data_IF_206344259831
#
_entry.id   IF_206344259831
#
_cell.length_a   1.000
_cell.length_b   1.000
_cell.length_c   1.000
_cell.angle_alpha   90.00
_cell.angle_beta   90.00
_cell.angle_gamma   90.00
#
_symmetry.space_group_name_H-M   'P 1'
#
loop_
_entity.id
_entity.type
_entity.pdbx_description
1 polymer ?
#
# COMPACT_ATOMS: atom_id res chain seq x y z
N UNK A 1 21.61 0.45 19.14
CA UNK A 1 22.29 0.79 17.79
C UNK A 1 22.23 1.79 17.29
N UNK A 2 23.62 2.22 16.93
CA UNK A 2 23.97 4.03 15.97
C UNK A 2 23.64 3.51 14.85
N UNK A 3 23.04 3.05 13.85
CA UNK A 3 23.37 3.19 12.64
C UNK A 3 23.44 4.22 11.71
N UNK A 4 24.78 4.37 11.38
CA UNK A 4 25.36 5.72 10.66
C UNK A 4 24.66 5.82 9.18
N UNK A 5 24.70 4.64 8.38
CA UNK A 5 24.00 4.60 6.89
C UNK A 5 23.10 3.26 7.13
N UNK A 6 22.29 3.69 6.71
CA UNK A 6 20.84 2.07 6.62
C UNK A 6 20.15 2.58 5.09
N UNK A 7 20.56 1.39 4.47
CA UNK A 7 20.30 1.35 3.04
C UNK A 7 19.29 0.30 2.67
N UNK A 8 18.18 0.36 2.71
CA UNK A 8 16.96 -0.37 2.76
C UNK A 8 16.56 -0.53 0.75
N UNK A 9 17.11 -1.96 0.45
CA UNK A 9 17.07 -2.48 -0.50
C UNK A 9 15.66 -3.29 -1.36
N UNK A 10 15.13 -2.71 -2.62
CA UNK A 10 14.05 -3.94 -3.18
C UNK A 10 14.24 -4.80 -3.58
N UNK A 11 13.73 -5.94 -3.54
CA UNK A 11 14.61 -6.97 -4.27
C UNK A 11 13.19 -7.94 -5.42
N UNK A 12 13.56 -8.58 -5.89
CA UNK A 12 12.62 -9.52 -7.40
C UNK A 12 11.11 -10.20 -6.71
N UNK A 13 11.33 -9.94 -5.71
CA UNK A 13 9.94 -10.36 -4.90
C UNK A 13 8.97 -8.88 -5.11
N UNK A 14 9.32 -8.21 -5.34
CA UNK A 14 8.70 -6.67 -5.74
C UNK A 14 7.32 -6.98 -6.47
N UNK A 15 7.95 -7.64 -7.50
CA UNK A 15 6.96 -8.25 -8.60
C UNK A 15 5.16 -9.41 -8.14
N UNK A 16 5.50 -9.29 -6.58
CA UNK A 16 4.55 -10.78 -6.33
C UNK A 16 3.62 -9.97 -5.70
N UNK A 17 3.99 -7.71 -5.15
CA UNK A 17 2.93 -7.21 -4.84
C UNK A 17 2.42 -6.79 -6.09
N UNK A 18 2.30 -6.93 -7.13
CA UNK A 18 1.54 -6.30 -8.55
C UNK A 18 0.15 -6.51 -8.00
N UNK A 19 -0.59 -5.60 -8.12
CA UNK A 19 -0.36 -4.04 -9.04
C UNK A 19 -0.17 -2.73 -8.50
N UNK A 20 0.37 -3.12 -6.60
CA UNK A 20 0.11 -1.82 -5.69
C UNK A 20 2.02 -1.36 -6.01
N UNK A 21 2.81 -2.20 -6.55
CA UNK A 21 4.11 -1.78 -6.98
C UNK A 21 4.36 -1.53 -8.29
N UNK A 22 3.34 -1.13 -9.03
CA UNK A 22 3.78 -0.68 -10.39
C UNK A 22 4.71 0.97 -10.01
N UNK A 23 3.84 1.33 -9.11
CA UNK A 23 3.79 3.19 -9.13
C UNK A 23 4.73 3.45 -7.41
N UNK A 24 4.66 2.48 -6.54
CA UNK A 24 5.83 2.19 -5.52
C UNK A 24 6.78 1.04 -5.43
N UNK A 25 7.66 1.12 -4.55
CA UNK A 25 8.57 0.49 -3.76
C UNK A 25 7.96 -0.28 -3.04
N UNK A 26 8.61 -1.66 -2.82
CA UNK A 26 7.60 -2.54 -1.69
C UNK A 26 7.56 -2.01 -0.22
N UNK A 27 8.40 -1.24 -0.34
CA UNK A 27 9.12 -1.01 0.97
C UNK A 27 8.21 0.40 1.54
N UNK A 28 7.37 1.03 0.18
CA UNK A 28 6.11 2.07 0.54
C UNK A 28 4.93 1.73 0.84
N UNK A 29 4.76 0.09 0.98
CA UNK A 29 3.38 -0.54 1.22
C UNK A 29 2.86 -0.08 2.46
N UNK A 30 1.95 -0.28 2.65
CA UNK A 30 1.50 0.25 4.30
C UNK A 30 1.18 -1.02 5.00
N UNK A 31 1.59 -1.01 6.21
CA UNK A 31 1.67 -2.08 7.13
C UNK A 31 1.74 -1.64 8.19
N UNK A 32 0.29 -1.81 9.19
CA UNK A 32 0.35 -0.96 10.18
C UNK A 32 -0.64 0.45 10.44
N UNK A 33 -0.49 1.09 10.61
CA UNK A 33 -0.33 2.42 10.59
C UNK A 33 0.74 3.26 9.57
N UNK A 34 1.60 2.79 9.52
CA UNK A 34 2.68 3.28 8.48
C UNK A 34 3.26 2.19 7.20
N UNK A 35 4.17 2.67 6.61
CA UNK A 35 5.08 2.10 5.79
C UNK A 35 6.11 1.42 6.47
N UNK A 36 6.10 -0.05 5.53
CA UNK A 36 7.56 -0.81 5.46
C UNK A 36 9.11 0.34 5.89
N UNK A 37 9.50 0.77 5.31
CA UNK A 37 10.19 2.22 5.25
C UNK A 37 9.94 3.05 6.31
N UNK A 38 8.88 3.57 6.72
CA UNK A 38 8.87 4.14 8.41
C UNK A 38 8.71 3.66 9.16
N UNK A 39 8.72 2.28 9.12
CA UNK A 39 8.93 1.76 10.61
C UNK A 39 10.68 1.18 10.70
N UNK A 40 10.65 0.48 9.80
CA UNK A 40 12.41 0.50 9.59
C UNK A 40 13.06 1.85 10.19
N UNK A 41 12.70 2.75 9.69
CA UNK A 41 13.90 3.85 9.73
C UNK A 41 13.45 4.27 11.48
N UNK A 42 12.52 4.26 11.64
CA UNK A 42 11.82 4.70 13.33
C UNK A 42 12.64 3.76 14.10
N UNK A 43 12.43 2.54 13.86
CA UNK A 43 13.19 1.31 15.04
C UNK A 43 14.49 1.41 14.92
N UNK A 44 15.47 1.97 14.08
CA UNK A 44 17.08 1.94 13.55
C UNK A 44 16.96 3.32 13.71
N UNK A 45 16.44 3.96 13.53
CA UNK A 45 16.87 5.55 13.54
C UNK A 45 18.14 5.70 13.14
N UNK A 46 18.44 5.63 11.66
CA UNK A 46 19.65 5.99 11.08
C UNK A 46 19.92 7.71 10.69
N UNK A 47 20.86 8.04 10.62
CA UNK A 47 21.70 9.20 10.77
C UNK A 47 21.40 9.74 9.08
N UNK A 48 21.84 8.45 8.50
CA UNK A 48 21.29 8.68 6.67
C UNK A 48 20.45 7.17 5.91
N UNK A 49 19.75 7.91 5.39
CA UNK A 49 19.20 6.73 4.72
C UNK A 49 19.17 6.89 3.13
N UNK A 50 20.03 5.78 2.37
CA UNK A 50 20.10 5.45 1.32
C UNK A 50 18.79 4.37 0.71
N UNK A 51 18.02 4.24 -0.85
CA UNK A 51 17.01 3.69 -0.99
C UNK A 51 17.58 2.55 -2.34
N UNK A 52 17.67 1.36 -2.62
CA UNK A 52 17.68 0.96 -3.62
C UNK A 52 16.20 0.30 -4.10
N UNK A 53 15.95 0.76 -5.43
CA UNK A 53 14.64 0.50 -6.12
C UNK A 53 14.60 0.47 -7.44
N UNK A 54 13.89 -0.21 -8.06
CA UNK A 54 13.95 0.08 -9.83
C UNK A 54 13.76 1.23 -9.82
N UNK A 55 14.62 1.45 -11.48
CA UNK A 55 15.60 2.86 -11.94
C UNK A 55 13.89 4.02 -11.81
N UNK A 56 12.78 3.39 -12.72
CA UNK A 56 11.75 4.23 -12.97
C UNK A 56 11.34 4.93 -11.98
N UNK A 57 11.43 4.46 -10.28
CA UNK A 57 10.85 4.50 -9.48
C UNK A 57 11.41 5.93 -8.71
N UNK A 58 12.87 6.13 -8.89
CA UNK A 58 13.78 7.15 -8.55
C UNK A 58 13.38 8.34 -8.41
N UNK A 59 13.16 9.23 -9.12
CA UNK A 59 12.68 10.64 -9.12
C UNK A 59 11.06 10.73 -8.46
N UNK A 60 10.19 9.77 -8.22
CA UNK A 60 8.77 9.78 -7.64
C UNK A 60 9.18 9.27 -6.50
N UNK A 61 10.38 8.50 -5.77
CA UNK A 61 10.61 8.43 -4.47
C UNK A 61 11.48 8.74 -3.79
N UNK A 62 12.39 9.71 -4.46
CA UNK A 62 13.04 10.62 -4.15
C UNK A 62 12.08 11.75 -3.89
N UNK A 63 11.36 12.08 -4.36
CA UNK A 63 10.08 13.26 -4.22
C UNK A 63 9.49 12.94 -3.33
N UNK A 64 8.86 11.72 -2.80
CA UNK A 64 7.97 11.21 -2.08
C UNK A 64 9.27 11.46 -0.52
N UNK A 65 9.85 10.82 -0.19
CA UNK A 65 10.89 10.12 0.36
C UNK A 65 11.94 11.53 1.25
N UNK A 66 11.96 11.91 0.38
CA UNK A 66 13.62 13.03 0.41
C UNK A 66 14.46 12.33 0.83
N UNK A 67 14.65 11.09 0.80
CA UNK A 67 15.77 10.11 0.77
C UNK A 67 16.42 10.24 -0.94
N UNK A 68 17.90 9.65 -0.96
CA UNK A 68 18.64 9.17 -1.75
C UNK A 68 18.26 8.17 -2.30
N UNK A 69 18.33 7.63 -3.70
CA UNK A 69 17.82 6.50 -4.05
C UNK A 69 18.89 6.09 -5.18
N UNK A 70 19.36 5.10 -5.52
CA UNK A 70 19.88 3.79 -6.65
C UNK A 70 21.29 4.80 -6.71
N UNK A 71 21.82 6.07 -5.91
CA UNK A 71 23.46 6.18 -5.40
C UNK A 71 23.91 5.28 -4.14
N UNK A 72 25.14 5.34 -4.44
CA UNK A 72 26.27 4.59 -3.17
C UNK A 72 26.69 5.65 -2.19
N UNK A 73 25.68 6.85 -2.01
CA UNK A 73 26.15 7.79 -0.85
C UNK A 73 26.67 7.37 0.63
N UNK A 74 27.27 6.13 0.90
CA UNK A 74 27.56 5.55 2.07
C UNK A 74 28.43 6.65 2.78
N UNK A 75 28.18 6.80 3.91
CA UNK A 75 28.99 7.12 5.60
C UNK A 75 29.54 6.27 6.36
N UNK A 76 30.52 5.95 7.11
CA UNK A 76 30.53 4.80 7.59
C UNK A 76 30.24 3.60 7.28
N UNK A 77 30.08 2.86 8.65
CA UNK A 77 29.01 1.70 8.42
C UNK A 77 27.63 1.88 7.83
N UNK A 78 27.62 0.64 7.03
CA UNK A 78 26.23 0.80 6.62
C UNK A 78 25.42 -0.74 6.86
N UNK A 79 24.52 -0.50 7.40
CA UNK A 79 23.63 -1.63 7.78
C UNK A 79 22.09 -1.50 6.09
N UNK A 80 22.79 -2.67 5.42
CA UNK A 80 21.62 -3.08 4.31
C UNK A 80 20.55 -3.78 4.95
N UNK A 81 19.44 -3.80 4.66
CA UNK A 81 18.47 -4.47 4.77
C UNK A 81 17.05 -4.55 4.12
N UNK A 82 16.78 -5.81 3.67
CA UNK A 82 15.58 -6.24 2.62
C UNK A 82 14.33 -5.32 3.07
N UNK A 83 13.49 -4.49 2.04
CA UNK A 83 12.86 -3.17 2.53
C UNK A 83 11.18 -4.26 2.55
N UNK A 84 11.17 -5.78 2.73
CA UNK A 84 10.11 -6.23 2.43
C UNK A 84 10.07 -7.04 4.45
N UNK A 85 11.43 -6.67 5.22
CA UNK A 85 11.41 -7.30 6.81
C UNK A 85 10.18 -6.25 7.43
N UNK A 86 9.43 -6.79 8.00
CA UNK A 86 8.85 -6.17 9.27
C UNK A 86 9.98 -6.13 10.14
N UNK A 87 10.65 -4.85 10.68
CA UNK A 87 11.19 -4.78 11.92
C UNK A 87 10.23 -4.79 13.10
N UNK A 88 10.17 -5.74 13.68
CA UNK A 88 9.58 -6.14 15.26
C UNK A 88 10.55 -5.88 15.97
N UNK A 89 10.35 -6.48 17.69
CA UNK A 89 10.93 -6.46 18.20
C UNK A 89 12.39 -7.59 18.22
N UNK A 90 12.13 -8.67 17.75
CA UNK A 90 12.79 -9.81 17.45
C UNK A 90 13.42 -9.67 15.94
N UNK A 91 12.86 -8.83 15.03
CA UNK A 91 14.09 -8.80 14.19
C UNK A 91 14.67 -7.14 14.46
N UNK A 92 14.46 -6.36 15.25
CA UNK A 92 15.84 -5.64 15.50
C UNK A 92 16.62 -6.37 16.77
N UNK A 93 16.22 -7.06 17.63
CA UNK A 93 17.33 -8.23 18.37
C UNK A 93 18.45 -8.74 17.39
N UNK A 94 18.15 -9.50 16.46
CA UNK A 94 18.77 -9.94 15.57
C UNK A 94 19.72 -8.87 14.78
N UNK A 95 19.00 -7.73 14.12
CA UNK A 95 19.96 -6.62 13.41
C UNK A 95 20.87 -6.16 14.39
N UNK A 96 20.51 -6.06 15.92
CA UNK A 96 21.14 -5.19 16.89
C UNK A 96 22.91 -6.32 16.52
N UNK A 97 22.47 -7.78 16.96
CA UNK A 97 23.56 -8.36 17.32
C UNK A 97 24.45 -8.92 16.16
N UNK A 98 23.90 -7.88 14.40
CA UNK A 98 24.85 -8.49 13.33
C UNK A 98 26.55 -7.61 13.81
N UNK A 99 27.09 -8.28 13.30
CA UNK A 99 28.47 -7.62 13.62
C UNK A 99 29.28 -7.15 11.69
N UNK A 100 30.10 -6.51 11.40
CA UNK A 100 30.93 -6.04 10.43
C UNK A 100 31.33 -7.02 10.11
N UNK A 101 30.79 -7.35 8.44
CA UNK A 101 31.20 -8.47 7.50
C UNK A 101 30.20 -9.42 7.78
N UNK A 102 29.00 -9.40 8.30
CA UNK A 102 28.20 -10.62 8.47
C UNK A 102 26.59 -10.15 7.66
N UNK A 103 26.20 -11.22 7.24
CA UNK A 103 24.82 -10.95 6.25
C UNK A 103 24.14 -12.11 6.97
N UNK A 104 22.51 -12.13 6.68
CA UNK A 104 21.79 -12.74 7.89
C UNK A 104 20.78 -13.09 6.38
N UNK A 105 20.57 -14.16 6.19
CA UNK A 105 19.84 -14.68 5.15
C UNK A 105 18.68 -15.56 5.88
N UNK A 106 17.19 -15.43 5.65
CA UNK A 106 16.14 -16.27 5.85
C UNK A 106 15.81 -17.13 4.18
N UNK A 107 14.85 -18.51 4.70
CA UNK A 107 14.98 -19.45 3.68
C UNK A 107 15.46 -18.94 2.36
N UNK A 108 16.45 -18.89 2.27
CA UNK A 108 17.56 -18.24 1.23
C UNK A 108 17.80 -16.97 0.65
N UNK A 109 16.59 -16.01 1.30
CA UNK A 109 16.81 -14.80 0.87
C UNK A 109 17.12 -13.92 1.83
N UNK A 110 18.38 -13.04 0.93
CA UNK A 110 18.67 -11.60 1.86
C UNK A 110 18.03 -10.87 2.63
N UNK A 111 18.18 -10.93 4.05
CA UNK A 111 17.27 -10.07 4.62
C UNK A 111 18.38 -8.82 5.23
N UNK A 112 19.17 -8.87 5.48
CA UNK A 112 20.29 -7.80 5.90
C UNK A 112 21.89 -8.37 6.02
N UNK A 113 22.76 -7.46 5.64
CA UNK A 113 24.04 -7.16 5.75
C UNK A 113 24.64 -6.01 6.49
N UNK A 114 25.82 -5.93 7.63
CA UNK A 114 26.51 -5.37 7.73
C UNK A 114 27.93 -4.68 7.33
N UNK A 115 28.07 -3.67 6.73
CA UNK A 115 29.68 -3.34 5.78
C UNK A 115 30.19 -2.42 6.30
N UNK A 116 31.36 -2.48 6.80
CA UNK A 116 32.48 -1.16 5.86
C UNK A 116 31.64 -0.70 4.90
N UNK A 117 32.18 1.10 5.06
CA UNK A 117 32.26 2.20 3.80
C UNK A 117 32.49 1.46 2.34
N UNK A 118 33.44 0.99 2.42
CA UNK A 118 34.05 0.70 1.11
C UNK A 118 33.61 -0.50 0.44
N UNK A 119 33.16 -1.60 0.93
CA UNK A 119 32.22 -2.77 0.80
C UNK A 119 31.16 -2.16 0.44
N UNK A 120 30.47 -1.21 1.61
CA UNK A 120 28.61 -1.26 1.44
C UNK A 120 28.58 -0.39 -0.44
N UNK A 121 29.58 0.37 -0.42
CA UNK A 121 29.80 1.51 -1.74
C UNK A 121 29.67 0.37 -3.11
N UNK A 122 30.69 -0.94 -2.70
CA UNK A 122 30.37 -1.62 -4.12
C UNK A 122 29.25 -2.43 -3.87
N UNK A 123 28.96 -3.02 -2.75
CA UNK A 123 27.58 -3.71 -2.75
C UNK A 123 26.06 -2.70 -3.43
N UNK A 124 26.10 -1.74 -3.00
CA UNK A 124 24.89 -1.23 -3.51
C UNK A 124 24.92 -0.74 -4.42
N UNK A 125 26.45 -0.16 -4.98
CA UNK A 125 26.43 0.50 -6.81
C UNK A 125 26.12 -1.04 -7.86
N UNK A 126 26.83 -2.23 -7.56
CA UNK A 126 26.61 -3.15 -8.34
C UNK A 126 25.29 -4.26 -7.71
N UNK A 127 24.43 -3.42 -7.17
CA UNK A 127 22.82 -3.92 -6.49
C UNK A 127 23.58 -5.66 -6.06
N UNK A 128 24.16 -5.46 -4.88
CA UNK A 128 24.33 -7.27 -4.81
C UNK A 128 23.39 -7.63 -3.73
N UNK A 129 22.49 -7.99 -4.07
CA UNK A 129 20.93 -8.14 -2.74
C UNK A 129 20.56 -9.72 -3.09
N UNK A 130 21.61 -10.37 -3.87
CA UNK A 130 21.18 -12.04 -3.67
C UNK A 130 22.40 -12.65 -2.44
N UNK A 131 22.10 -13.54 -1.80
CA UNK A 131 22.76 -14.07 -1.04
C UNK A 131 24.01 -14.88 -1.35
N UNK A 132 24.22 -15.61 -2.44
CA UNK A 132 25.25 -15.97 -3.42
C UNK A 132 26.38 -15.19 -3.69
N UNK A 133 26.15 -13.54 -3.69
CA UNK A 133 26.48 -12.68 -4.43
C UNK A 133 27.58 -11.80 -2.79
N UNK A 134 26.80 -11.83 -1.84
CA UNK A 134 26.86 -11.65 -0.82
C UNK A 134 28.17 -12.21 0.52
N UNK A 135 28.02 -13.29 -0.45
CA UNK A 135 29.13 -13.68 -0.09
C UNK A 135 30.50 -13.24 -0.10
N UNK A 136 30.59 -12.09 -1.25
CA UNK A 136 32.24 -11.77 -1.96
C UNK A 136 32.48 -10.79 -0.88
N UNK A 137 31.36 -10.09 -0.14
CA UNK A 137 30.98 -9.05 0.82
C UNK A 137 31.53 -8.89 2.24
N UNK A 138 30.52 -10.28 2.62
CA UNK A 138 30.25 -10.89 4.56
C UNK A 138 30.14 -12.29 4.41
N UNK A 139 30.26 -12.87 5.86
CA UNK A 139 29.65 -14.22 6.19
C UNK A 139 28.11 -14.42 5.94
N UNK A 140 28.08 -15.02 5.69
CA UNK A 140 26.46 -15.64 5.86
C UNK A 140 25.85 -16.41 6.59
N UNK A 141 24.96 -16.05 7.17
CA UNK A 141 24.00 -16.93 8.59
C UNK A 141 22.94 -16.93 8.26
N UNK A 142 22.21 -18.18 7.98
CA UNK A 142 20.26 -18.05 8.37
C UNK A 142 19.98 -17.71 9.77
N UNK A 143 18.99 -17.23 9.84
CA UNK A 143 18.04 -16.93 10.86
C UNK A 143 16.86 -17.13 10.06
N UNK A 144 15.92 -17.08 11.74
CA UNK A 144 14.46 -17.61 11.29
C UNK A 144 13.77 -15.84 11.45
N UNK A 145 13.60 -15.20 10.36
CA UNK A 145 13.14 -13.96 10.70
C UNK A 145 12.11 -13.73 8.47
N UNK A 146 11.03 -13.22 9.24
CA UNK A 146 9.98 -13.44 7.87
C UNK A 146 10.13 -12.12 7.13
N UNK A 147 10.33 -12.29 5.89
CA UNK A 147 9.95 -11.36 4.97
C UNK A 147 8.72 -11.33 4.16
N UNK A 148 7.60 -10.21 4.21
CA UNK A 148 6.46 -10.02 3.35
C UNK A 148 6.59 -10.94 2.35
N UNK A 149 6.12 -12.08 1.67
CA UNK A 149 5.91 -12.44 0.35
C UNK A 149 5.12 -11.92 -0.51
N UNK A 150 3.73 -11.66 0.03
CA UNK A 150 2.75 -11.53 -0.70
C UNK A 150 1.51 -10.43 -0.61
N UNK A 151 1.22 -9.41 -1.11
CA UNK A 151 0.19 -8.27 -0.73
C UNK A 151 -1.29 -8.55 0.88
N UNK A 152 -1.57 -9.83 0.48
CA UNK A 152 -2.16 -10.01 1.28
C UNK A 152 -1.67 -10.35 3.14
N UNK A 153 -0.30 -10.82 3.06
CA UNK A 153 0.29 -10.94 4.72
C UNK A 153 0.26 -9.28 5.04
N UNK A 154 0.43 -8.47 4.25
CA UNK A 154 0.06 -6.79 4.59
C UNK A 154 -1.04 -6.36 5.58
N UNK A 155 -2.28 -7.06 4.77
CA UNK A 155 -3.59 -6.87 5.16
C UNK A 155 -3.78 -7.37 6.74
N UNK A 156 -3.20 -8.39 6.67
CA UNK A 156 -3.06 -9.22 7.89
C UNK A 156 -2.32 -8.77 9.05
N UNK A 157 -1.07 -8.22 8.47
CA UNK A 157 -0.23 -7.90 9.62
C UNK A 157 -0.97 -6.43 10.08
N UNK A 158 -1.51 -5.72 9.24
CA UNK A 158 -1.85 -3.98 9.23
C UNK A 158 -3.30 -4.68 10.28
N UNK A 159 -3.61 -5.13 10.14
CA UNK A 159 -5.06 -5.68 10.94
C UNK A 159 -4.63 -5.84 12.47
N UNK A 160 -3.53 -6.75 13.05
CA UNK A 160 -2.46 -7.13 14.10
C UNK A 160 -2.49 -5.91 14.44
N UNK A 161 -1.44 -4.76 13.48
CA UNK A 161 -0.24 -4.03 13.99
C UNK A 161 -1.53 -2.77 14.67
N UNK A 162 -2.37 -2.67 13.83
CA UNK A 162 -3.22 -1.46 14.28
C UNK A 162 -4.15 -0.69 15.23
N UNK A 163 -3.40 -1.93 16.56
CA UNK A 163 -3.11 -1.85 17.86
C UNK A 163 -2.31 -0.70 18.63
N UNK A 164 -1.35 -0.37 17.71
CA UNK A 164 -0.28 0.49 17.60
C UNK A 164 -0.93 2.03 17.78
N UNK A 165 -1.83 2.36 17.30
CA UNK A 165 -2.87 3.53 17.14
C UNK A 165 -2.72 4.42 18.18
N UNK A 166 -2.85 3.42 19.48
CA UNK A 166 -3.31 3.89 20.91
C UNK A 166 -2.07 4.44 21.31
N UNK A 167 -1.18 4.97 20.95
CA UNK A 167 0.28 5.42 21.57
C UNK A 167 0.59 6.70 20.44
N UNK A 168 -0.67 6.85 18.91
CA UNK A 168 -0.54 8.05 18.77
C UNK A 168 -1.38 9.52 19.15
N UNK A 169 -1.00 10.41 18.71
CA UNK A 169 -1.44 11.93 19.12
C UNK A 169 -1.94 11.96 20.37
N UNK A 170 -3.08 12.78 20.89
CA UNK A 170 -4.03 12.73 22.00
C UNK A 170 -5.00 12.35 22.31
N UNK A 171 -5.71 12.35 23.65
CA UNK A 171 -6.77 11.63 23.30
C UNK A 171 -7.84 12.84 23.15
N UNK A 172 -8.93 12.40 22.85
CA UNK A 172 -10.04 13.01 21.99
C UNK A 172 -10.93 13.47 23.02
N UNK A 173 -11.32 15.12 23.43
CA UNK A 173 -11.74 15.58 24.07
C UNK A 173 -13.46 16.70 24.31
N UNK A 174 -13.55 16.03 22.94
CA UNK A 174 -14.93 16.65 22.38
C UNK A 174 -16.05 15.65 22.52
N UNK A 175 -16.83 16.65 22.97
CA UNK A 175 -18.03 15.53 23.25
C UNK A 175 -19.35 15.34 22.50
N UNK A 176 -19.05 15.81 20.94
CA UNK A 176 -19.92 15.43 19.36
C UNK A 176 -19.80 14.08 19.45
N UNK A 177 -18.72 13.22 19.83
CA UNK A 177 -18.92 11.73 19.33
C UNK A 177 -19.06 10.70 20.49
N UNK A 178 -19.98 10.20 20.27
CA UNK A 178 -20.43 9.03 21.31
C UNK A 178 -19.41 7.88 21.40
N UNK A 179 -18.29 7.63 22.72
CA UNK A 179 -17.47 6.55 22.86
C UNK A 179 -18.46 5.59 23.27
N UNK A 180 -18.03 4.52 22.51
CA UNK A 180 -18.16 3.28 22.87
C UNK A 180 -17.07 2.32 23.68
N UNK A 181 -17.02 1.89 25.30
CA UNK A 181 -15.60 1.99 25.38
C UNK A 181 -15.02 2.59 26.18
N UNK A 182 -13.64 2.83 26.37
CA UNK A 182 -12.53 3.46 26.82
C UNK A 182 -12.52 4.71 26.32
N UNK A 183 -12.85 6.28 26.90
CA UNK A 183 -12.53 7.07 25.93
C UNK A 183 -10.91 7.50 25.65
N UNK A 184 -10.34 6.77 26.40
CA UNK A 184 -8.77 7.10 26.34
C UNK A 184 -8.41 6.33 24.86
N UNK A 185 -8.97 5.17 24.20
CA UNK A 185 -8.76 4.41 23.23
C UNK A 185 -9.17 5.68 21.95
N UNK A 186 -9.61 6.28 22.46
CA UNK A 186 -9.87 7.13 20.83
C UNK A 186 -8.99 8.21 20.55
N UNK A 187 -8.07 8.41 19.90
CA UNK A 187 -6.90 9.44 19.17
C UNK A 187 -7.17 10.16 18.60
N UNK A 188 -6.73 11.55 18.83
CA UNK A 188 -6.37 12.21 17.71
C UNK A 188 -5.38 13.08 17.42
N UNK A 189 -4.76 13.63 16.44
CA UNK A 189 -3.49 14.44 15.82
C UNK A 189 -3.61 15.86 16.13
N UNK A 190 -4.90 16.24 16.56
CA UNK A 190 -5.27 17.72 16.17
C UNK A 190 -6.91 18.19 16.30
N UNK A 191 -7.43 19.10 15.66
CA UNK A 191 -8.64 19.33 15.38
C UNK A 191 -9.08 18.54 14.46
N UNK A 192 -10.37 18.23 14.95
CA UNK A 192 -11.28 16.93 14.27
C UNK A 192 -12.64 17.85 14.04
N UNK A 193 -13.43 18.46 12.85
CA UNK A 193 -14.74 18.97 12.89
C UNK A 193 -15.51 17.64 13.05
N UNK A 194 -16.68 18.23 13.99
CA UNK A 194 -17.79 17.04 13.90
C UNK A 194 -18.84 17.50 13.78
N UNK A 195 -19.82 16.65 12.58
CA UNK A 195 -21.26 17.29 12.68
C UNK A 195 -22.17 16.00 12.76
N UNK A 196 -23.16 16.25 13.67
CA UNK A 196 -24.23 15.86 14.00
C UNK A 196 -23.74 14.34 14.88
N UNK A 197 -24.73 13.04 14.98
CA UNK A 197 -24.38 11.97 15.82
C UNK A 197 -23.72 11.20 14.90
N UNK A 198 -22.55 11.08 15.72
CA UNK A 198 -20.76 9.93 15.40
C UNK A 198 -21.09 9.09 16.37
N UNK A 199 -21.03 7.89 16.04
CA UNK A 199 -20.63 6.73 16.84
C UNK A 199 -18.93 6.46 16.55
N UNK A 200 -17.61 6.09 17.51
CA UNK A 200 -16.80 5.43 17.59
C UNK A 200 -16.55 4.44 18.51
N UNK A 201 -16.97 3.38 18.14
CA UNK A 201 -16.90 1.92 19.23
C UNK A 201 -15.42 1.22 19.46
N UNK A 202 -14.68 1.70 20.14
CA UNK A 202 -13.11 1.32 21.02
C UNK A 202 -13.20 0.08 21.52
N UNK A 203 -14.26 -0.70 21.50
CA UNK A 203 -14.46 -1.45 23.09
C UNK A 203 -13.67 -3.52 22.15
N UNK A 204 -12.95 -3.05 20.83
CA UNK A 204 -12.20 -4.18 20.07
C UNK A 204 -10.50 -3.70 19.67
N UNK A 205 -10.68 -2.34 20.03
CA UNK A 205 -9.43 -1.78 19.66
C UNK A 205 -9.50 -0.28 19.86
N UNK A 206 -8.15 0.67 19.69
CA UNK A 206 -8.12 2.22 19.24
C UNK A 206 -8.76 2.75 18.15
N UNK A 207 -8.97 3.78 18.30
CA UNK A 207 -9.23 4.37 16.63
C UNK A 207 -8.28 5.67 17.09
N UNK A 208 -7.54 5.92 16.11
CA UNK A 208 -7.15 7.02 16.01
C UNK A 208 -7.49 8.11 14.49
N UNK A 209 -7.90 9.28 14.65
CA UNK A 209 -8.28 10.26 14.00
C UNK A 209 -6.65 11.19 13.24
N UNK A 210 -6.57 11.51 12.45
CA UNK A 210 -5.47 12.51 12.00
C UNK A 210 -5.88 13.86 12.03
N UNK A 211 -5.13 14.47 11.64
CA UNK A 211 -5.31 16.13 11.60
C UNK A 211 -6.34 17.00 10.65
N UNK A 212 -7.32 18.22 10.75
CA UNK A 212 -8.01 18.09 9.56
C UNK A 212 -9.21 17.51 9.42
N UNK A 213 -9.55 16.60 9.94
CA UNK A 213 -10.41 15.50 9.88
C UNK A 213 -12.08 16.24 9.86
N UNK A 214 -12.74 15.59 8.65
CA UNK A 214 -14.32 16.27 9.14
C UNK A 214 -14.73 14.96 8.99
N UNK A 215 -15.97 14.58 10.14
CA UNK A 215 -16.53 13.90 10.20
C UNK A 215 -18.00 13.91 10.75
N UNK A 216 -19.23 13.52 9.45
CA UNK A 216 -20.25 14.09 9.55
C UNK A 216 -21.37 13.36 10.05
N UNK A 217 -22.40 13.62 9.99
CA UNK A 217 -23.42 12.60 11.08
C UNK A 217 -23.72 10.67 10.64
N UNK A 218 -24.37 10.34 11.21
CA UNK A 218 -24.61 8.84 10.99
C UNK A 218 -23.55 8.02 10.86
N UNK A 219 -22.12 8.53 11.14
CA UNK A 219 -21.02 7.72 10.92
C UNK A 219 -20.95 6.61 11.95
N UNK A 220 -20.49 5.60 12.01
CA UNK A 220 -20.26 4.88 13.32
C UNK A 220 -18.51 3.96 12.09
N UNK A 221 -17.39 3.88 13.25
CA UNK A 221 -16.19 3.70 13.32
C UNK A 221 -16.18 2.73 14.31
N UNK A 222 -15.49 1.17 13.92
CA UNK A 222 -15.09 0.46 14.64
C UNK A 222 -13.45 0.53 14.92
N UNK A 223 -12.92 0.50 15.94
CA UNK A 223 -11.65 0.00 16.23
C UNK A 223 -10.95 -1.61 16.54
N UNK A 224 -9.62 -1.63 16.11
CA UNK A 224 -8.80 -0.80 15.85
C UNK A 224 -9.07 -0.01 14.29
N UNK A 225 -8.61 0.80 14.33
CA UNK A 225 -8.58 1.55 12.77
C UNK A 225 -8.37 2.90 12.75
N UNK A 226 -7.01 3.37 11.89
CA UNK A 226 -6.50 4.71 11.46
C UNK A 226 -6.73 5.14 10.51
N UNK A 227 -6.94 6.78 10.58
CA UNK A 227 -7.95 7.23 9.58
C UNK A 227 -6.77 8.68 9.22
N UNK A 228 -5.87 8.80 8.30
CA UNK A 228 -4.96 9.74 8.42
C UNK A 228 -5.35 11.11 8.12
N UNK A 229 -4.98 12.30 7.90
CA UNK A 229 -5.08 13.89 8.02
C UNK A 229 -5.87 14.05 6.77
N UNK A 230 -6.49 15.32 7.09
CA UNK A 230 -7.50 15.79 5.91
C UNK A 230 -8.71 14.79 5.23
N UNK A 231 -8.77 13.91 5.66
CA UNK A 231 -10.12 12.60 5.54
C UNK A 231 -11.43 13.45 6.09
N UNK A 232 -12.07 13.34 4.76
CA UNK A 232 -13.74 13.59 4.87
C UNK A 232 -14.35 12.30 4.93
N UNK A 233 -15.61 12.19 6.33
CA UNK A 233 -15.92 10.75 6.28
C UNK A 233 -17.63 11.22 6.75
N UNK A 234 -18.51 10.54 5.93
CA UNK A 234 -20.38 10.79 5.96
C UNK A 234 -20.85 9.85 5.85
N UNK A 235 -21.65 10.01 7.05
CA UNK A 235 -22.62 8.22 6.95
C UNK A 235 -21.93 7.49 6.77
N UNK A 236 -21.04 7.17 7.19
CA UNK A 236 -20.35 5.88 6.49
C UNK A 236 -20.16 4.55 7.46
N UNK A 237 -20.70 3.11 7.48
CA UNK A 237 -19.72 2.26 8.34
C UNK A 237 -18.41 1.92 8.12
N UNK A 238 -17.44 2.17 8.89
CA UNK A 238 -16.21 1.83 9.39
C UNK A 238 -15.31 0.67 10.19
N UNK A 239 -16.11 -0.55 9.57
CA UNK A 239 -15.67 -1.59 10.51
C UNK A 239 -14.24 -1.48 11.25
N UNK A 240 -14.01 -2.35 12.03
CA UNK A 240 -12.94 -2.48 12.70
C UNK A 240 -11.65 -2.75 11.64
N UNK A 241 -10.37 -2.60 11.80
CA UNK A 241 -8.99 -3.15 11.38
C UNK A 241 -9.14 -2.77 9.78
N UNK A 242 -9.68 -1.25 9.70
CA UNK A 242 -9.15 -0.31 8.39
C UNK A 242 -8.23 0.63 8.82
N UNK A 243 -7.09 0.53 7.54
CA UNK A 243 -6.37 1.73 7.56
C UNK A 243 -6.78 2.56 6.18
N UNK A 244 -7.07 4.07 6.36
CA UNK A 244 -7.69 5.05 5.71
C UNK A 244 -6.27 5.99 5.29
N UNK A 245 -5.84 6.16 4.36
CA UNK A 245 -4.56 7.36 4.59
C UNK A 245 -5.20 8.54 4.14
N UNK A 246 -4.40 9.73 4.18
CA UNK A 246 -4.82 11.20 4.31
C UNK A 246 -5.54 11.17 3.26
N UNK A 247 -6.01 12.54 3.32
CA UNK A 247 -7.02 13.26 2.22
C UNK A 247 -8.05 12.25 1.37
N UNK A 248 -8.50 10.79 2.14
CA UNK A 248 -9.45 10.48 1.59
C UNK A 248 -10.91 10.69 1.95
N UNK A 249 -11.74 10.58 1.50
CA UNK A 249 -13.15 10.79 0.77
C UNK A 249 -14.05 9.40 1.04
N UNK A 250 -14.53 9.10 2.02
CA UNK A 250 -15.62 8.16 2.64
C UNK A 250 -16.69 8.63 2.50
N UNK A 251 -18.08 8.21 2.01
CA UNK A 251 -19.31 9.02 2.27
C UNK A 251 -20.25 7.93 2.10
N UNK A 252 -22.02 8.46 2.38
CA UNK A 252 -23.04 7.56 2.63
C UNK A 252 -23.25 6.35 2.29
N UNK A 253 -23.61 5.67 3.11
CA UNK A 253 -23.42 4.09 2.64
C UNK A 253 -22.21 3.23 2.65
N UNK A 254 -21.19 4.01 2.41
CA UNK A 254 -19.72 2.92 2.23
C UNK A 254 -19.75 2.02 3.75
N UNK A 255 -19.22 0.58 3.17
CA UNK A 255 -19.18 -0.22 4.65
C UNK A 255 -17.59 -0.70 3.98
N UNK A 256 -16.98 -0.24 4.81
CA UNK A 256 -14.98 -0.99 4.93
C UNK A 256 -15.34 -1.91 5.84
N UNK A 257 -14.21 -2.89 5.71
CA UNK A 257 -13.91 -4.11 6.77
C UNK A 257 -12.45 -4.63 6.55
N UNK A 258 -11.66 -4.50 7.48
CA UNK A 258 -9.97 -5.13 7.41
C UNK A 258 -9.42 -4.30 6.05
N UNK A 259 -9.80 -3.41 5.73
CA UNK A 259 -9.11 -2.83 4.61
C UNK A 259 -8.40 -1.93 4.64
N UNK A 260 -7.12 -1.43 3.74
CA UNK A 260 -6.42 -0.87 3.67
C UNK A 260 -6.82 0.17 2.17
N UNK A 261 -7.33 1.60 2.23
CA UNK A 261 -7.36 2.44 1.54
C UNK A 261 -6.34 3.42 1.65
N UNK A 262 -5.48 3.55 0.40
CA UNK A 262 -4.28 4.57 0.87
C UNK A 262 -4.70 6.23 0.28
N UNK A 263 -3.82 7.06 0.41
CA UNK A 263 -4.24 8.35 0.35
C UNK A 263 -4.84 8.57 -0.87
N UNK A 264 -6.00 10.12 -0.99
CA UNK A 264 -6.22 10.53 -2.15
C UNK A 264 -7.07 10.27 -2.73
N UNK A 265 -8.09 8.75 -1.96
CA UNK A 265 -8.83 7.77 -2.68
C UNK A 265 -10.69 8.23 -2.23
N UNK A 266 -11.09 7.97 -2.94
CA UNK A 266 -12.39 8.53 -2.91
C UNK A 266 -13.99 7.15 -2.98
N UNK A 267 -14.15 6.93 -1.67
CA UNK A 267 -15.16 6.08 -1.94
C UNK A 267 -17.11 6.97 -1.15
N UNK A 268 -17.09 7.52 -1.80
CA UNK A 268 -18.25 8.74 -1.49
C UNK A 268 -19.54 8.06 -1.19
N UNK A 269 -19.71 7.17 -1.81
CA UNK A 269 -20.80 6.43 -2.31
C UNK A 269 -21.40 5.20 -1.48
N UNK A 270 -22.43 4.27 -1.50
CA UNK A 270 -23.01 2.98 -1.35
C UNK A 270 -21.86 2.13 -1.93
N UNK A 271 -21.64 0.96 -0.83
CA UNK A 271 -21.13 -0.05 -1.34
C UNK A 271 -20.17 -0.76 -0.64
N UNK A 272 -19.58 -1.89 -0.26
CA UNK A 272 -19.13 -2.77 0.54
C UNK A 272 -17.35 -3.40 -0.19
N UNK A 273 -16.61 -2.58 0.44
CA UNK A 273 -15.13 -3.28 0.31
C UNK A 273 -14.75 -3.64 1.62
N UNK A 274 -14.15 -5.30 1.77
CA UNK A 274 -13.68 -5.82 2.90
C UNK A 274 -12.30 -6.75 2.14
N UNK A 275 -11.56 -6.56 2.95
CA UNK A 275 -10.10 -7.73 3.21
C UNK A 275 -9.27 -7.34 1.65
N UNK A 276 -9.13 -6.17 1.70
CA UNK A 276 -8.87 -5.42 0.02
C UNK A 276 -7.57 -4.55 0.60
N UNK A 277 -6.77 -4.75 -0.14
CA UNK A 277 -6.16 -3.16 -0.78
C UNK A 277 -5.95 -2.64 -1.62
N UNK A 278 -6.12 -1.31 -1.63
CA UNK A 278 -6.62 -0.20 -2.68
C UNK A 278 -5.62 1.04 -2.23
N UNK A 279 -5.35 1.15 -4.00
CA UNK A 279 -4.14 1.99 -3.72
C UNK A 279 -4.32 3.14 -3.71
N UNK A 280 -3.55 4.27 -3.96
CA UNK A 280 -3.97 6.04 -3.79
C UNK A 280 -4.64 6.37 -5.21
N UNK A 281 -5.09 7.52 -5.19
CA UNK A 281 -5.88 8.45 -6.00
C UNK A 281 -7.20 7.25 -6.77
N UNK A 282 -7.80 6.32 -6.11
CA UNK A 282 -8.79 5.58 -6.38
C UNK A 282 -10.04 6.09 -6.55
N UNK A 283 -10.48 6.16 -7.49
CA UNK A 283 -11.96 6.61 -7.24
C UNK A 283 -13.03 5.74 -7.81
N UNK A 284 -14.01 5.45 -6.42
CA UNK A 284 -14.86 4.21 -6.38
C UNK A 284 -16.12 4.53 -6.67
N UNK A 285 -16.83 4.13 -7.81
CA UNK A 285 -18.25 4.57 -8.55
C UNK A 285 -19.16 4.11 -7.19
N UNK A 286 -19.98 4.55 -6.87
CA UNK A 286 -21.56 4.53 -6.55
C UNK A 286 -22.05 2.60 -6.29
N UNK A 287 -22.29 2.25 -5.76
CA UNK A 287 -22.93 0.64 -5.45
C UNK A 287 -21.49 -0.15 -6.08
N UNK A 288 -20.18 0.32 -6.32
CA UNK A 288 -19.40 -0.78 -6.51
C UNK A 288 -19.34 -1.46 -4.69
N UNK A 289 -19.43 -2.32 -4.99
CA UNK A 289 -18.83 -3.56 -3.98
C UNK A 289 -17.25 -4.64 -4.42
N UNK A 290 -17.28 -5.02 -3.39
CA UNK A 290 -16.23 -5.99 -3.70
C UNK A 290 -16.14 -7.33 -2.69
N UNK A 291 -16.40 -8.39 -3.52
CA UNK A 291 -16.30 -9.78 -2.64
C UNK A 291 -15.42 -10.03 -2.27
N UNK A 292 -15.62 -10.20 -0.53
CA UNK A 292 -14.43 -11.03 0.28
C UNK A 292 -14.22 -12.79 0.29
N UNK A 293 -15.71 -13.29 0.29
CA UNK A 293 -16.32 -14.44 0.49
C UNK A 293 -16.75 -15.03 -0.80
N UNK A 294 -16.10 -16.16 -0.67
CA UNK A 294 -16.32 -16.97 -2.09
C UNK A 294 -18.02 -17.85 -1.98
N UNK A 295 -18.61 -18.30 -2.58
CA UNK A 295 -20.13 -18.98 -2.86
C UNK A 295 -19.28 -20.58 -1.99
N UNK A 296 -18.39 -21.17 -1.79
CA UNK A 296 -18.26 -22.65 -1.34
C UNK A 296 -17.54 -22.08 -0.19
N UNK A 297 -17.44 -20.76 0.26
CA UNK A 297 -16.89 -20.94 1.59
C UNK A 297 -15.06 -21.56 1.79
N UNK A 298 -14.58 -21.66 0.50
CA UNK A 298 -13.09 -22.29 0.17
C UNK A 298 -12.18 -21.00 0.47
N UNK A 299 -11.02 -21.29 0.71
CA UNK A 299 -9.52 -19.92 0.47
C UNK A 299 -9.66 -19.48 -1.29
N UNK A 300 -9.46 -18.22 -1.02
CA UNK A 300 -9.17 -17.56 -2.09
C UNK A 300 -7.99 -17.91 -2.58
N UNK A 301 -7.82 -17.87 -4.08
CA UNK A 301 -6.68 -17.99 -4.55
C UNK A 301 -6.19 -16.61 -5.25
N UNK A 302 -5.11 -16.46 -5.97
CA UNK A 302 -4.85 -15.02 -6.09
C UNK A 302 -3.25 -15.73 -7.20
N UNK A 303 -3.66 -15.08 -8.55
CA UNK A 303 -2.57 -14.98 -9.24
C UNK A 303 -1.35 -14.32 -9.13
N UNK A 304 -0.10 -15.25 -8.84
CA UNK A 304 0.96 -14.59 -8.92
C UNK A 304 2.02 -14.79 -9.47
N UNK A 305 2.75 -14.27 -10.79
CA UNK A 305 3.43 -14.68 -11.95
C UNK A 305 3.02 -15.31 -12.63
N UNK A 306 1.54 -15.93 -13.16
CA UNK A 306 0.75 -16.62 -14.04
C UNK A 306 0.71 -17.62 -13.18
N UNK A 307 0.59 -18.32 -11.90
CA UNK A 307 0.47 -18.76 -11.20
C UNK A 307 -0.26 -18.71 -10.13
N UNK A 308 -1.66 -19.63 -10.12
CA UNK A 308 -2.58 -19.66 -8.52
C UNK A 308 -1.95 -20.31 -7.84
N UNK A 309 -1.94 -18.91 -6.52
CA UNK A 309 -1.29 -19.21 -5.16
C UNK A 309 -2.47 -19.52 -4.09
N UNK A 310 -2.62 -20.11 -3.47
CA UNK A 310 -3.35 -20.52 -2.40
C UNK A 310 -3.31 -19.09 -1.34
N UNK A 311 -4.00 -18.76 -0.71
CA UNK A 311 -3.60 -18.04 0.19
C UNK A 311 -3.94 -18.16 1.74
N UNK A 312 -4.52 -19.22 1.78
CA UNK A 312 -5.32 -19.76 3.25
C UNK A 312 -5.99 -19.44 3.98
N UNK A 313 -6.35 -17.97 3.33
CA UNK A 313 -7.26 -17.22 3.19
C UNK A 313 -8.90 -17.26 3.05
N UNK A 314 -9.90 -17.55 3.76
CA UNK A 314 -11.15 -18.07 3.45
C UNK A 314 -11.82 -16.09 2.86
N UNK A 315 -11.83 -15.47 3.51
CA UNK A 315 -12.03 -14.12 3.21
C UNK A 315 -10.74 -13.44 2.96
N UNK A 316 -11.02 -13.09 1.47
CA UNK A 316 -9.97 -12.12 0.65
C UNK A 316 -10.75 -10.91 -0.39
N UNK A 317 -10.57 -9.78 -0.77
CA UNK A 317 -11.28 -9.01 -1.07
C UNK A 317 -9.95 -8.51 -2.54
N UNK A 318 -9.46 -7.55 -3.25
CA UNK A 318 -9.19 -7.52 -4.06
C UNK A 318 -7.98 -6.50 -3.60
N UNK A 319 -6.79 -6.37 -4.79
CA UNK A 319 -5.28 -5.47 -4.54
C UNK A 319 -5.49 -4.36 -6.00
N UNK A 320 -6.05 -3.11 -5.63
CA UNK A 320 -6.39 -2.22 -6.43
C UNK A 320 -5.02 -1.25 -6.82
N UNK A 321 -4.41 -1.27 -7.82
CA UNK A 321 -3.01 0.00 -8.47
C UNK A 321 -4.04 1.31 -7.87
N UNK A 322 -2.73 2.42 -8.12
CA UNK A 322 -3.28 3.69 -8.07
C UNK A 322 -3.53 4.05 -9.43
N UNK A 323 -4.49 5.42 -8.85
CA UNK A 323 -5.09 6.02 -10.28
C UNK A 323 -6.43 4.95 -10.98
N UNK A 324 -6.99 3.52 -10.34
CA UNK A 324 -7.92 2.93 -11.14
C UNK A 324 -9.73 3.51 -10.54
N UNK A 325 -10.54 3.49 -11.72
CA UNK A 325 -11.70 4.25 -11.38
C UNK A 325 -12.78 2.96 -11.42
N UNK A 326 -13.68 3.17 -10.66
CA UNK A 326 -14.85 2.26 -11.28
C UNK A 326 -16.09 3.12 -11.47
N UNK A 327 -16.88 2.48 -12.30
CA UNK A 327 -18.23 2.64 -13.13
C UNK A 327 -19.17 2.61 -11.33
N UNK A 328 -20.57 3.41 -11.65
CA UNK A 328 -21.41 3.12 -11.00
C UNK A 328 -21.93 1.33 -10.80
N UNK A 329 -22.12 0.60 -10.09
CA UNK A 329 -22.49 -0.28 -10.10
C UNK A 329 -21.52 -1.59 -10.18
N UNK A 330 -20.60 -1.20 -10.49
CA UNK A 330 -19.07 -2.36 -10.59
C UNK A 330 -18.82 -3.54 -9.15
N UNK A 331 -18.50 -4.59 -9.46
CA UNK A 331 -18.90 -5.85 -8.77
C UNK A 331 -17.55 -6.23 -9.07
N UNK A 332 -16.42 -6.27 -8.17
CA UNK A 332 -15.05 -7.21 -8.31
C UNK A 332 -14.87 -8.28 -7.64
N UNK A 333 -14.67 -9.43 -7.94
CA UNK A 333 -14.67 -10.49 -7.23
C UNK A 333 -13.52 -10.61 -6.49
N UNK A 334 -13.68 -12.00 -5.71
CA UNK A 334 -12.49 -12.21 -4.38
C UNK A 334 -11.36 -12.46 -4.99
N UNK A 335 -9.83 -11.91 -4.79
CA UNK A 335 -8.65 -12.06 -5.03
C UNK A 335 -8.49 -11.56 -6.38
N UNK A 336 -8.86 -10.73 -6.91
CA UNK A 336 -8.83 -10.27 -8.15
C UNK A 336 -7.83 -8.56 -8.03
N UNK A 337 -6.49 -8.88 -9.17
CA UNK A 337 -5.42 -7.83 -9.30
C UNK A 337 -6.30 -6.82 -10.55
N UNK A 338 -6.10 -5.47 -9.75
CA UNK A 338 -6.45 -4.49 -10.84
C UNK A 338 -5.31 -3.37 -10.91
N UNK A 339 -5.05 -3.50 -12.42
CA UNK A 339 -3.34 -2.71 -12.78
C UNK A 339 -4.21 -1.16 -12.71
N UNK A 340 -2.86 -0.11 -12.39
CA UNK A 340 -2.94 1.23 -12.39
C UNK A 340 -3.72 1.59 -13.67
N UNK A 341 -4.41 2.86 -13.65
CA UNK A 341 -4.76 3.47 -14.35
C UNK A 341 -6.29 2.89 -15.04
N UNK A 342 -6.51 1.77 -14.67
CA UNK A 342 -7.61 1.05 -15.63
C UNK A 342 -8.78 1.61 -14.82
N UNK A 343 -9.94 1.46 -15.76
CA UNK A 343 -11.30 1.63 -15.94
C UNK A 343 -12.03 0.62 -16.25
N UNK A 344 -13.31 0.51 -15.04
CA UNK A 344 -13.66 -0.74 -14.67
C UNK A 344 -15.29 0.03 -14.63
N UNK A 345 -15.68 -1.18 -15.49
CA UNK A 345 -17.43 -0.96 -15.96
C UNK A 345 -18.28 -2.52 -15.84
N UNK A 346 -18.94 -2.65 -14.78
CA UNK A 346 -19.56 -3.97 -14.63
C UNK A 346 -19.29 -5.37 -13.76
N UNK A 347 -19.40 -6.27 -14.28
CA UNK A 347 -18.84 -7.20 -13.38
C UNK A 347 -17.05 -7.75 -13.39
N UNK A 348 -16.53 -7.86 -12.25
CA UNK A 348 -14.65 -7.88 -12.71
C UNK A 348 -14.27 -9.10 -11.64
N UNK A 349 -14.36 -10.31 -12.43
CA UNK A 349 -14.06 -11.35 -12.40
C UNK A 349 -12.64 -12.31 -13.01
N UNK A 350 -11.87 -11.38 -14.14
CA UNK A 350 -10.63 -11.57 -13.82
C UNK A 350 -9.51 -10.67 -13.40
N UNK A 351 -8.36 -10.74 -13.40
CA UNK A 351 -7.23 -9.87 -13.59
C UNK A 351 -7.25 -8.60 -14.49
N UNK A 352 -7.15 -7.22 -14.32
CA UNK A 352 -7.06 -6.65 -14.82
C UNK A 352 -6.08 -5.77 -15.37
N UNK A 353 -5.38 -6.17 -16.68
CA UNK A 353 -3.90 -5.30 -16.61
C UNK A 353 -3.99 -3.60 -16.71
N UNK A 354 -2.60 -3.70 -16.17
CA UNK A 354 -2.60 -1.80 -16.19
C UNK A 354 -2.82 -1.13 -17.47
N UNK A 355 -3.18 0.42 -17.40
CA UNK A 355 -4.20 1.32 -18.33
C UNK A 355 -5.44 0.42 -19.28
N UNK A 356 -6.17 -0.23 -18.97
CA UNK A 356 -6.96 -1.52 -19.42
C UNK A 356 -8.85 -0.51 -18.98
N UNK A 357 -9.19 -0.47 -20.19
CA UNK A 357 -10.98 -0.09 -20.23
C UNK A 357 -11.25 -1.62 -20.01
N UNK A 358 -12.24 -1.92 -19.07
CA UNK A 358 -13.01 -3.31 -19.00
C UNK A 358 -13.79 -2.80 -18.79
N UNK A 359 -14.66 -3.68 -19.54
CA UNK A 359 -16.34 -3.88 -19.66
C UNK A 359 -17.25 -5.24 -20.44
N UNK A 360 -16.40 -6.00 -19.77
CA UNK A 360 -16.27 -7.71 -20.86
C UNK A 360 -17.54 -8.07 -20.60
N UNK A 361 -18.59 -7.61 -18.98
CA UNK A 361 -19.38 -8.38 -18.67
C UNK A 361 -20.87 -7.61 -19.95
N UNK A 362 -20.41 -6.67 -19.78
CA UNK A 362 -21.48 -5.99 -21.20
C UNK A 362 -21.51 -6.07 -22.63
N UNK A 363 -20.31 -7.55 -23.03
CA UNK A 363 -20.48 -8.12 -24.18
C UNK A 363 -18.78 -7.16 -24.56
N UNK A 364 -18.33 -6.06 -23.93
CA UNK A 364 -17.47 -5.18 -24.74
C UNK A 364 -15.68 -6.35 -24.72
N UNK A 365 -15.06 -5.99 -25.62
CA UNK A 365 -13.74 -6.52 -25.58
C UNK A 365 -12.61 -5.38 -25.12
N UNK A 366 -11.83 -5.65 -24.06
CA UNK A 366 -10.91 -4.81 -22.86
C UNK A 366 -10.28 -3.97 -24.12
N UNK A 367 -10.44 -3.11 -23.90
CA UNK A 367 -9.33 -1.59 -24.66
C UNK A 367 -8.53 -0.97 -23.51
N UNK A 368 -7.21 -0.50 -24.39
CA UNK A 368 -6.02 0.03 -23.81
C UNK A 368 -6.50 1.43 -23.76
N UNK A 369 -6.50 1.78 -22.29
CA UNK A 369 -6.46 3.28 -21.91
C UNK A 369 -5.51 4.62 -23.06
N UNK A 370 -5.95 5.10 -23.87
CA UNK A 370 -4.55 5.89 -24.36
C UNK A 370 -3.98 6.72 -23.27
N UNK A 371 -2.68 6.63 -23.89
CA UNK A 371 -1.92 7.26 -22.31
C UNK A 371 -1.98 8.54 -22.42
N UNK A 372 -2.22 9.82 -23.25
CA UNK A 372 -2.69 11.04 -23.18
C UNK A 372 -4.04 11.13 -22.44
N UNK A 373 -5.00 10.36 -22.24
CA UNK A 373 -6.13 9.97 -21.72
C UNK A 373 -5.91 9.65 -19.95
N UNK A 374 -4.91 9.25 -20.03
CA UNK A 374 -4.15 8.38 -18.54
C UNK A 374 -3.88 10.13 -18.24
N UNK A 375 -2.82 10.49 -18.49
CA UNK A 375 -1.87 12.19 -18.09
C UNK A 375 -3.31 12.53 -17.68
N UNK A 376 -3.57 13.23 -18.86
CA UNK A 376 -4.64 14.32 -18.34
C UNK A 376 -5.96 14.00 -17.36
N UNK A 377 -6.25 13.25 -17.32
CA UNK A 377 -7.11 12.49 -16.01
C UNK A 377 -6.56 12.70 -14.88
N UNK A 378 -5.07 12.23 -14.89
CA UNK A 378 -4.51 12.56 -13.47
C UNK A 378 -4.28 13.56 -13.25
N UNK A 379 -3.76 15.08 -14.38
CA UNK A 379 -3.90 16.73 -13.84
C UNK A 379 -4.85 16.64 -13.68
N UNK A 380 -6.08 16.20 -14.07
CA UNK A 380 -7.14 17.09 -13.73
C UNK A 380 -7.69 16.95 -12.11
N UNK A 381 -7.53 15.07 -11.64
CA UNK A 381 -7.64 14.73 -10.11
C UNK A 381 -6.94 15.06 -9.10
N UNK A 382 -5.83 15.57 -10.18
CA UNK A 382 -4.47 16.51 -8.99
C UNK A 382 -5.18 17.50 -8.78
N UNK A 383 -5.82 18.87 -9.85
CA UNK A 383 -6.33 20.19 -9.59
C UNK A 383 -7.00 20.58 -8.21
N UNK A 384 -8.18 19.24 -8.72
CA UNK A 384 -8.95 18.82 -7.61
C UNK A 384 -9.02 19.13 -5.96
N UNK A 385 -7.83 18.51 -6.32
CA UNK A 385 -7.38 18.47 -4.45
C UNK A 385 -6.22 19.59 -4.42
N UNK A 386 -5.84 20.57 -5.48
CA UNK A 386 -4.97 21.43 -5.00
C UNK A 386 -3.21 20.48 -5.18
N UNK A 387 -3.32 19.93 -6.00
CA UNK A 387 -1.87 18.74 -6.51
C UNK A 387 -1.58 19.83 -7.59
N UNK A 388 -0.41 19.99 -7.69
CA UNK A 388 0.18 19.52 -9.04
C UNK A 388 0.45 18.77 -9.87
N UNK A 389 0.73 18.45 -11.04
CA UNK A 389 1.23 17.36 -12.13
C UNK A 389 2.24 17.53 -12.06
N UNK A 390 3.62 16.99 -11.71
CA UNK A 390 4.87 16.95 -11.68
C UNK A 390 5.35 16.57 -13.38
N UNK A 391 6.34 16.73 -13.57
CA UNK A 391 6.94 16.04 -14.90
C UNK A 391 7.32 15.06 -14.89
N UNK A 392 7.75 14.34 -13.85
CA UNK A 392 7.94 13.02 -12.90
C UNK A 392 6.65 12.58 -12.70
N UNK A 393 6.02 12.46 -12.78
CA UNK A 393 4.10 11.98 -12.75
C UNK A 393 4.25 12.04 -13.98
N UNK A 394 4.15 12.82 -15.16
CA UNK A 394 4.15 12.45 -16.44
C UNK A 394 5.22 11.55 -16.85
N UNK A 395 6.25 11.70 -16.61
CA UNK A 395 7.17 10.46 -17.07
C UNK A 395 6.84 8.95 -16.45
N UNK A 396 6.87 8.88 -15.24
CA UNK A 396 6.15 7.59 -14.60
C UNK A 396 4.82 7.33 -15.31
N UNK A 397 3.77 7.50 -15.71
CA UNK A 397 2.83 6.88 -16.45
C UNK A 397 3.41 6.63 -17.75
N UNK A 398 3.90 7.51 -18.47
CA UNK A 398 4.63 6.91 -19.40
C UNK A 398 5.10 5.86 -19.75
N UNK A 399 6.51 5.57 -18.77
CA UNK A 399 7.54 4.66 -18.56
C UNK A 399 6.54 3.19 -18.13
N UNK A 400 5.94 3.58 -17.27
CA UNK A 400 4.51 2.53 -16.82
C UNK A 400 3.88 1.81 -17.99
N UNK A 401 3.39 2.80 -19.14
CA UNK A 401 2.45 2.60 -20.46
C UNK A 401 2.94 1.36 -21.06
N UNK A 402 4.55 1.82 -21.54
CA UNK A 402 5.80 1.16 -21.77
C UNK A 402 5.70 -0.30 -21.44
N UNK A 403 6.11 -0.55 -20.44
CA UNK A 403 7.14 -1.40 -19.41
C UNK A 403 5.49 -2.83 -19.48
N UNK A 404 4.34 -2.03 -19.50
CA UNK A 404 3.00 -2.99 -19.16
C UNK A 404 2.30 -3.58 -20.99
N UNK A 405 2.95 -2.93 -21.36
CA UNK A 405 2.57 -3.18 -23.14
C UNK A 405 2.08 -4.70 -23.16
N UNK A 406 3.33 -5.47 -23.31
CA UNK A 406 2.93 -7.03 -23.20
C UNK A 406 2.16 -7.58 -22.16
N UNK A 407 2.02 -7.30 -21.12
CA UNK A 407 1.29 -7.98 -20.30
C UNK A 407 -0.50 -7.67 -20.71
N UNK A 408 -0.46 -6.37 -21.19
CA UNK A 408 -2.08 -5.89 -21.91
C UNK A 408 -2.45 -7.04 -23.36
N UNK A 409 -0.93 -6.95 -23.79
CA UNK A 409 -1.52 -7.84 -25.53
C UNK A 409 -1.52 -9.29 -24.80
N UNK A 410 -1.00 -9.24 -23.86
CA UNK A 410 -1.20 -11.15 -23.22
C UNK A 410 -2.12 -11.11 -22.74
N UNK A 411 -2.91 -10.31 -21.93
CA UNK A 411 -4.48 -10.18 -21.80
C UNK A 411 -5.51 -9.86 -22.45
N UNK A 412 -5.26 -10.22 -23.41
CA UNK A 412 -6.11 -9.85 -24.83
C UNK A 412 -6.74 -8.18 -24.96
N UNK A 413 -5.92 -7.51 -24.52
CA UNK A 413 -6.27 -6.06 -24.50
C UNK A 413 -6.19 -5.14 -25.95
N UNK A 414 -7.48 -4.95 -26.75
CA UNK A 414 -7.17 -4.11 -28.00
C UNK A 414 -6.80 -2.91 -27.78
N UNK A 415 -6.58 -2.25 -28.94
CA UNK A 415 -6.16 -0.75 -29.25
C UNK A 415 -7.13 -0.51 -29.99
N UNK A 416 -7.38 0.64 -29.26
CA UNK A 416 -9.09 1.20 -30.59
C UNK A 416 -9.84 2.03 -29.30
N UNK A 417 -10.86 2.84 -29.80
CA UNK A 417 -11.81 3.63 -29.32
C UNK A 417 -12.51 2.52 -28.48
N UNK A 418 -12.96 2.91 -26.99
CA UNK A 418 -13.89 2.12 -26.56
C UNK A 418 -15.75 2.59 -26.27
N UNK A 419 -16.20 1.65 -26.85
CA UNK A 419 -17.66 1.61 -26.88
C UNK A 419 -18.66 1.27 -26.27
N UNK A 420 -19.34 1.60 -25.54
CA UNK A 420 -20.37 0.99 -24.80
C UNK A 420 -21.52 0.67 -25.74
N UNK A 421 -21.94 -0.73 -26.09
CA UNK A 421 -22.85 -0.92 -27.36
C UNK A 421 -24.01 0.19 -26.60
#
# INVERSE_FOLDING_TARGET
MSVTTLCIFEDEYCENFLPLTYTKATFELICGSKTLLERAVEALKPQKVLLVARDYLREGLEGRTGFVVNEAEVEGDALIVNGRLLIDSQALAILDSLKLGEALTSKGILVAMKLGEGLARGAITNRVFEPRLAKSFASVKEVDLELVEYPWQLIELTSELLGEVSSLGERYEGDEIKVLGSPDMLRTAGDVRVEGPVVVDVRRGPVYIGRDCEIEGYTKIEGPTYIGDSCVIRGAYIRSKCYIGKVCRIGVGSELEKTIISGYTNKQHLGFIGHSYVGEWVNIGAGTNVSDLKNTYGTVKVNIKGSKVDTGLIKLGCFVGDHVKTSIGTQIYSGKKIGPFSHLHGFVYEDVPPFTIWAKSFGAEPVELELESAVETQRRMYERRGVSQTKTDVELIKRLFELTAEERAKSGVKKGRFKLA
#
